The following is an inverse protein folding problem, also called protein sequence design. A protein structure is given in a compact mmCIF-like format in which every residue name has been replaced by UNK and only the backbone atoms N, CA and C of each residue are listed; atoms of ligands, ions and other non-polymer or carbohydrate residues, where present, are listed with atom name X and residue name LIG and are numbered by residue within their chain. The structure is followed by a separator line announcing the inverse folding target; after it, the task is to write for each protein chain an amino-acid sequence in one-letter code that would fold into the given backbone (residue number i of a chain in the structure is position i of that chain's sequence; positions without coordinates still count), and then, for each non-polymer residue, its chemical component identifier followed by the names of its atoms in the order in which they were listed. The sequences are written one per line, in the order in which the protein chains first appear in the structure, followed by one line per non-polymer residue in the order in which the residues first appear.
data_IF_195504542327
#
_entry.id   IF_195504542327
#
_cell.length_a   1.000
_cell.length_b   1.000
_cell.length_c   1.000
_cell.angle_alpha   90.00
_cell.angle_beta   90.00
_cell.angle_gamma   90.00
#
_symmetry.space_group_name_H-M   'P 1'
#
loop_
_entity.id
_entity.type
_entity.pdbx_description
1 polymer ?
#
# COMPACT_ATOMS: atom_id res chain seq x y z
N UNK A 1 -18.41 -0.76 -7.94
CA UNK A 1 -19.55 -0.20 -8.92
C UNK A 1 -20.48 -1.32 -9.56
N UNK A 2 -21.98 -0.73 -8.87
CA UNK A 2 -23.06 -1.44 -9.34
C UNK A 2 -23.35 -1.73 -10.80
N UNK A 3 -23.95 -2.22 -11.42
CA UNK A 3 -24.59 -2.46 -12.45
C UNK A 3 -25.65 -0.99 -13.33
N UNK A 4 -26.21 -0.97 -12.07
CA UNK A 4 -27.24 0.46 -11.96
C UNK A 4 -26.38 1.69 -12.01
N UNK A 5 -25.67 1.62 -11.28
CA UNK A 5 -24.60 3.29 -11.41
C UNK A 5 -23.97 3.30 -12.73
N UNK A 6 -23.73 2.01 -13.93
CA UNK A 6 -23.72 1.77 -15.10
C UNK A 6 -24.55 1.79 -15.81
N UNK A 7 -25.25 1.83 -15.64
CA UNK A 7 -26.51 1.99 -16.77
C UNK A 7 -26.99 3.87 -16.58
N UNK A 8 -27.16 4.41 -15.24
CA UNK A 8 -27.20 5.71 -15.15
C UNK A 8 -26.10 6.66 -16.04
N UNK A 9 -24.88 6.15 -15.72
CA UNK A 9 -24.08 7.01 -16.65
C UNK A 9 -23.82 6.94 -17.91
N UNK A 10 -24.36 5.62 -18.64
CA UNK A 10 -24.32 5.40 -19.71
C UNK A 10 -25.79 6.39 -20.31
N UNK A 11 -26.66 6.93 -20.45
CA UNK A 11 -27.98 7.24 -20.22
C UNK A 11 -27.40 8.80 -20.52
N UNK A 12 -27.10 8.98 -19.35
CA UNK A 12 -26.42 10.55 -18.68
C UNK A 12 -25.78 10.78 -20.54
N UNK A 13 -24.78 10.20 -20.82
CA UNK A 13 -23.51 10.34 -21.70
C UNK A 13 -24.63 10.36 -23.15
N UNK A 14 -25.58 9.90 -23.58
CA UNK A 14 -26.01 9.85 -24.80
C UNK A 14 -26.86 10.62 -24.76
N UNK A 15 -27.96 11.08 -23.76
CA UNK A 15 -28.44 12.23 -23.71
C UNK A 15 -28.19 13.52 -23.72
N UNK A 16 -26.67 13.82 -23.25
CA UNK A 16 -25.98 15.12 -23.88
C UNK A 16 -25.32 15.12 -25.30
N UNK A 17 -25.58 14.29 -26.05
CA UNK A 17 -25.10 14.61 -27.49
C UNK A 17 -25.66 13.20 -28.53
N UNK A 18 -27.04 13.88 -28.79
CA UNK A 18 -27.98 13.07 -29.43
C UNK A 18 -27.69 13.08 -31.23
N UNK A 19 -26.71 13.39 -31.57
CA UNK A 19 -26.21 13.79 -33.09
C UNK A 19 -24.65 13.31 -33.11
N UNK A 20 -24.16 12.58 -31.78
CA UNK A 20 -23.18 12.20 -31.99
C UNK A 20 -23.03 10.70 -32.42
N UNK A 21 -21.66 10.35 -33.88
CA UNK A 21 -22.01 8.92 -34.33
C UNK A 21 -21.57 8.12 -33.19
N UNK A 22 -22.34 6.72 -33.66
CA UNK A 22 -22.14 5.81 -32.28
C UNK A 22 -21.02 5.33 -31.76
N UNK A 23 -19.87 5.62 -32.97
CA UNK A 23 -18.63 4.85 -32.60
C UNK A 23 -17.94 5.92 -31.61
N UNK A 24 -17.83 7.10 -31.50
CA UNK A 24 -17.67 8.14 -30.99
C UNK A 24 -18.23 8.27 -29.45
N UNK A 25 -19.37 7.73 -29.38
CA UNK A 25 -19.87 7.50 -28.08
C UNK A 25 -19.03 5.95 -27.48
N UNK A 26 -19.41 4.99 -28.33
CA UNK A 26 -18.52 3.47 -27.49
C UNK A 26 -17.08 4.48 -27.67
N UNK A 27 -16.31 4.90 -28.04
CA UNK A 27 -15.17 5.38 -28.16
C UNK A 27 -14.81 6.23 -26.57
N UNK A 28 -14.96 7.12 -26.36
CA UNK A 28 -15.57 7.99 -25.07
C UNK A 28 -16.39 6.68 -23.50
N UNK A 29 -17.18 5.96 -23.94
CA UNK A 29 -17.85 5.34 -22.95
C UNK A 29 -16.73 4.15 -22.48
N UNK A 30 -15.95 3.74 -23.38
CA UNK A 30 -14.60 2.54 -23.02
C UNK A 30 -13.95 3.70 -22.63
N UNK A 31 -13.07 4.81 -22.59
CA UNK A 31 -12.58 5.57 -22.20
C UNK A 31 -12.96 5.71 -20.79
N UNK A 32 -14.18 6.02 -20.17
CA UNK A 32 -14.08 6.63 -18.65
C UNK A 32 -13.95 5.18 -18.40
N UNK A 33 -14.63 3.79 -18.97
CA UNK A 33 -14.12 2.58 -18.12
C UNK A 33 -13.03 2.26 -17.53
N UNK A 34 -11.75 2.84 -18.89
CA UNK A 34 -10.80 2.41 -19.09
C UNK A 34 -10.35 3.05 -17.66
N UNK A 35 -10.57 4.44 -17.10
CA UNK A 35 -10.10 4.78 -16.49
C UNK A 35 -10.34 5.15 -15.05
N UNK A 36 -11.71 5.14 -14.90
CA UNK A 36 -12.48 4.58 -13.24
C UNK A 36 -12.01 3.25 -13.23
N UNK A 37 -12.20 2.44 -13.98
CA UNK A 37 -11.47 0.99 -13.44
C UNK A 37 -9.90 0.70 -13.21
N UNK A 38 -8.99 1.38 -13.94
CA UNK A 38 -7.91 1.70 -13.72
C UNK A 38 -7.90 2.14 -11.73
N UNK A 39 -7.92 3.78 -11.98
CA UNK A 39 -8.26 3.97 -10.43
C UNK A 39 -8.83 3.12 -9.95
N UNK A 40 -10.18 2.59 -9.88
CA UNK A 40 -10.65 1.62 -8.80
C UNK A 40 -10.27 0.51 -8.26
N UNK A 41 -9.02 -0.22 -9.50
CA UNK A 41 -8.31 -1.39 -9.07
C UNK A 41 -6.92 -0.63 -8.37
N UNK A 42 -6.41 0.38 -8.58
CA UNK A 42 -5.29 1.01 -7.93
C UNK A 42 -5.60 1.46 -6.56
N UNK A 43 -7.28 1.80 -6.45
CA UNK A 43 -7.48 2.37 -4.85
C UNK A 43 -7.98 0.83 -3.89
N UNK A 44 -7.83 -0.56 -4.73
CA UNK A 44 -7.90 -1.86 -3.68
C UNK A 44 -6.66 -2.90 -3.20
N UNK A 45 -5.37 -2.04 -3.22
CA UNK A 45 -4.38 -2.85 -3.34
C UNK A 45 -3.38 -1.37 -2.26
N UNK A 46 -2.09 -1.75 -1.59
CA UNK A 46 -0.83 -1.33 -0.99
C UNK A 46 -0.08 -2.28 -1.80
N UNK A 47 0.78 -1.07 -2.77
CA UNK A 47 2.17 -1.74 -3.27
C UNK A 47 3.31 -1.95 -2.44
N UNK A 48 3.93 -2.98 -1.71
CA UNK A 48 4.59 -3.52 -1.14
C UNK A 48 6.57 -3.65 -2.04
N UNK A 49 7.17 -3.07 -1.70
CA UNK A 49 8.42 -3.39 -2.39
C UNK A 49 9.70 -3.96 -1.34
N UNK A 50 10.17 -5.00 -0.94
CA UNK A 50 11.22 -5.57 0.22
C UNK A 50 12.68 -5.39 -0.53
N UNK A 51 12.67 -5.35 -2.15
CA UNK A 51 14.26 -5.05 -2.28
C UNK A 51 14.72 -3.98 -1.43
N UNK A 52 14.93 -2.57 -1.34
CA UNK A 52 15.44 -1.93 -0.76
C UNK A 52 16.20 -2.27 0.53
N UNK A 53 15.43 -3.83 1.70
CA UNK A 53 15.95 -4.77 2.42
C UNK A 53 16.72 -5.32 1.98
N UNK A 54 16.12 -6.22 1.00
CA UNK A 54 16.60 -7.78 1.06
C UNK A 54 17.27 -7.86 -0.42
N UNK A 55 17.75 -6.54 -0.96
CA UNK A 55 18.44 -6.90 -2.44
C UNK A 55 18.28 -8.10 -3.43
N UNK A 56 18.21 -8.52 -3.87
CA UNK A 56 17.95 -9.32 -4.85
C UNK A 56 17.20 -10.75 -4.50
N UNK A 57 16.68 -10.58 -2.91
CA UNK A 57 16.20 -12.00 -2.44
C UNK A 57 15.14 -11.05 -2.08
N UNK A 58 14.97 -10.01 -2.28
CA UNK A 58 13.24 -9.21 -1.83
C UNK A 58 12.56 -8.84 -3.38
N UNK A 59 11.37 -8.51 -3.32
CA UNK A 59 10.17 -8.55 -4.29
C UNK A 59 9.73 -7.83 -4.10
N UNK A 60 8.60 -7.44 -5.23
CA UNK A 60 7.19 -6.75 -5.19
C UNK A 60 6.36 -7.03 -5.35
N UNK A 61 5.56 -6.76 -4.57
CA UNK A 61 4.10 -7.28 -4.29
C UNK A 61 3.15 -6.61 -4.09
N UNK A 62 1.40 -6.59 -4.82
CA UNK A 62 0.54 -5.87 -4.25
C UNK A 62 0.18 -6.99 -3.40
N UNK A 63 -0.65 -5.91 -1.97
CA UNK A 63 -1.55 -6.39 -0.98
C UNK A 63 -2.52 -5.86 -1.17
N UNK A 64 -3.85 -6.89 -0.99
CA UNK A 64 -5.28 -5.99 -0.84
C UNK A 64 -5.62 -4.94 0.51
N UNK A 65 -5.81 -3.94 0.25
CA UNK A 65 -6.19 -2.88 0.95
C UNK A 65 -8.10 -3.39 1.54
N UNK A 66 -7.51 -3.90 2.37
CA UNK A 66 -8.90 -4.37 3.86
C UNK A 66 -8.82 -2.97 4.87
N UNK A 67 -10.17 -2.33 4.86
CA UNK A 67 -10.32 -1.67 5.96
C UNK A 67 -10.30 -1.89 7.77
N UNK A 68 -10.45 -3.14 7.58
CA UNK A 68 -10.36 -4.14 8.99
C UNK A 68 -9.50 -4.73 9.33
N UNK A 69 -8.48 -4.53 8.34
CA UNK A 69 -6.98 -5.01 8.89
C UNK A 69 -5.99 -3.79 9.27
N UNK A 70 -5.98 -4.47 10.84
CA UNK A 70 -5.28 -3.74 11.71
C UNK A 70 -3.61 -3.54 10.90
N UNK A 71 -2.90 -2.51 11.93
CA UNK A 71 -1.61 -2.24 11.90
C UNK A 71 -0.59 -4.10 12.08
N UNK A 72 -0.87 -4.39 13.21
CA UNK A 72 -0.36 -5.47 14.27
C UNK A 72 -0.54 -6.82 12.99
N UNK A 73 -1.78 -6.98 12.06
CA UNK A 73 -1.69 -7.93 11.13
C UNK A 73 -1.19 -7.56 9.73
N UNK A 74 -1.00 -6.36 9.39
CA UNK A 74 -0.55 -6.28 7.97
C UNK A 74 1.32 -6.45 8.23
N UNK A 75 1.56 -5.95 9.48
CA UNK A 75 2.94 -5.85 9.61
C UNK A 75 3.18 -7.12 10.17
N UNK A 76 2.34 -8.23 10.24
CA UNK A 76 2.93 -9.99 10.34
C UNK A 76 2.62 -10.56 9.51
N UNK A 77 1.76 -10.16 8.45
CA UNK A 77 1.20 -10.58 6.62
C UNK A 77 2.97 -10.12 5.77
N UNK A 78 3.44 -8.88 6.05
CA UNK A 78 4.58 -8.32 5.54
C UNK A 78 5.49 -9.37 5.75
N UNK A 79 5.77 -9.58 7.59
CA UNK A 79 6.90 -10.48 7.63
C UNK A 79 6.99 -11.72 7.23
N UNK A 80 5.86 -12.14 7.80
CA UNK A 80 5.33 -13.43 7.32
C UNK A 80 5.92 -14.04 5.55
N UNK A 81 6.03 -13.32 4.62
CA UNK A 81 6.35 -12.94 3.46
C UNK A 81 7.80 -12.80 3.17
N UNK A 82 8.10 -12.24 3.99
CA UNK A 82 9.90 -11.88 4.16
C UNK A 82 10.52 -12.74 5.15
N UNK A 83 9.70 -13.75 5.39
CA UNK A 83 10.57 -15.12 6.54
C UNK A 83 11.30 -15.94 5.41
N UNK A 84 12.78 -16.58 5.91
CA UNK A 84 13.35 -16.40 6.78
C UNK A 84 14.56 -15.38 7.08
N UNK A 85 14.04 -14.53 6.00
CA UNK A 85 15.54 -12.98 5.85
C UNK A 85 15.42 -12.55 6.85
N UNK A 86 14.05 -12.09 7.41
CA UNK A 86 13.76 -10.67 8.54
C UNK A 86 13.78 -11.09 9.74
N UNK A 87 14.24 -11.22 10.82
CA UNK A 87 13.93 -11.86 12.49
C UNK A 87 12.26 -11.59 12.65
N UNK A 88 11.67 -12.40 13.48
CA UNK A 88 10.42 -11.77 14.16
C UNK A 88 10.61 -10.91 15.13
N UNK A 89 9.57 -9.95 15.48
CA UNK A 89 8.96 -8.86 16.21
C UNK A 89 10.35 -8.03 16.34
N UNK A 90 11.32 -7.44 15.03
CA UNK A 90 11.93 -6.74 15.37
C UNK A 90 11.28 -5.20 14.54
N UNK A 91 10.26 -5.40 14.31
CA UNK A 91 9.67 -4.49 13.86
C UNK A 91 9.56 -2.64 14.96
N UNK A 92 9.94 -1.41 14.72
CA UNK A 92 10.83 -0.87 13.11
C UNK A 92 12.35 -0.95 13.39
N UNK A 93 12.94 -1.78 14.54
CA UNK A 93 14.29 -1.32 14.74
C UNK A 93 15.52 -2.45 13.62
N UNK A 94 14.70 -3.16 13.12
CA UNK A 94 15.22 -4.21 12.04
C UNK A 94 14.63 -4.22 10.57
N UNK A 95 13.38 -3.62 10.35
CA UNK A 95 12.76 -3.17 9.47
C UNK A 95 11.79 -2.01 9.64
N UNK A 96 11.73 -1.24 8.68
CA UNK A 96 10.44 0.00 8.62
C UNK A 96 9.77 0.01 7.32
N UNK A 97 8.72 0.46 7.30
CA UNK A 97 8.00 0.92 6.33
C UNK A 97 8.31 2.04 5.73
N UNK A 98 8.84 2.45 4.80
CA UNK A 98 8.77 3.85 4.25
C UNK A 98 7.66 4.33 3.02
N UNK A 99 6.91 5.62 3.55
CA UNK A 99 6.38 5.76 1.94
C UNK A 99 7.03 6.01 0.81
N UNK A 100 6.70 5.63 -0.37
CA UNK A 100 7.66 6.21 -1.37
C UNK A 100 7.63 7.62 -2.22
N UNK A 101 6.51 7.52 -1.69
CA UNK A 101 6.16 9.02 -2.36
C UNK A 101 6.55 10.55 -1.54
N UNK A 102 6.89 10.32 -0.49
CA UNK A 102 6.83 11.37 0.72
C UNK A 102 8.54 10.82 2.00
N UNK A 103 8.79 9.85 1.51
CA UNK A 103 10.13 9.20 1.81
C UNK A 103 9.97 9.35 3.85
N UNK A 104 8.47 9.46 4.53
CA UNK A 104 8.14 9.01 5.26
C UNK A 104 8.19 8.13 6.11
N UNK A 105 9.07 7.41 6.89
CA UNK A 105 9.22 6.55 7.52
C UNK A 105 7.80 6.12 8.94
N UNK A 106 7.51 5.08 8.91
CA UNK A 106 6.63 4.76 9.65
C UNK A 106 7.18 4.00 10.92
N UNK A 107 7.89 4.70 11.38
CA UNK A 107 8.64 4.47 13.18
C UNK A 107 7.64 4.05 14.37
N UNK A 108 6.53 5.35 14.31
CA UNK A 108 5.67 4.92 15.02
C UNK A 108 4.61 4.34 15.09
N UNK A 109 4.07 3.63 14.42
CA UNK A 109 3.25 2.09 14.13
C UNK A 109 3.94 0.52 14.84
N UNK A 110 2.92 -0.08 15.08
CA UNK A 110 3.04 -1.25 15.76
C UNK A 110 3.40 -1.09 16.79
N UNK A 111 4.41 -1.92 17.69
CA UNK A 111 4.59 -2.09 19.18
C UNK A 111 5.05 -0.44 19.76
N UNK A 112 5.95 0.36 19.10
CA UNK A 112 6.12 1.83 19.70
C UNK A 112 4.96 2.43 19.76
N UNK A 113 3.99 2.36 19.01
CA UNK A 113 2.61 3.36 19.27
C UNK A 113 1.89 2.15 20.34
N UNK A 114 1.64 1.13 20.24
CA UNK A 114 0.94 -0.01 21.15
C UNK A 114 1.57 0.27 22.67
N UNK A 115 2.53 -0.10 22.92
CA UNK A 115 3.07 0.79 24.33
C UNK A 115 3.15 2.28 24.62
N UNK A 116 3.00 2.91 23.74
CA UNK A 116 2.97 4.58 23.80
C UNK A 116 1.08 4.76 24.91
N UNK A 117 0.29 3.86 24.21
CA UNK A 117 -0.80 3.85 24.60
C UNK A 117 -1.11 2.89 25.77
N UNK A 118 -0.32 1.87 26.28
CA UNK A 118 -0.35 0.79 27.25
C UNK A 118 -0.88 0.25 26.79
N UNK A 119 -0.84 -0.61 25.11
CA UNK A 119 -1.19 -1.75 24.50
C UNK A 119 -0.43 -2.74 24.97
N UNK A 120 -0.54 -4.12 24.04
CA UNK A 120 -0.15 -5.16 23.60
C UNK A 120 0.32 -4.96 22.47
N UNK A 121 -0.72 -4.53 21.73
CA UNK A 121 -0.65 -4.66 20.29
C UNK A 121 -1.47 -3.20 19.58
N UNK A 122 -0.63 -3.17 18.20
CA UNK A 122 -1.30 -2.05 18.03
C UNK A 122 -2.65 -2.59 17.11
N UNK A 123 -3.84 -2.41 17.50
CA UNK A 123 -5.16 -2.75 16.32
C UNK A 123 -5.71 -1.55 15.56
N UNK A 124 -4.63 -0.32 15.68
CA UNK A 124 -5.52 0.62 14.77
C UNK A 124 -5.64 0.08 13.11
N UNK A 125 -6.96 0.75 12.86
CA UNK A 125 -6.68 0.57 11.33
C UNK A 125 -5.45 0.87 10.95
N UNK A 126 -5.16 0.61 9.33
CA UNK A 126 -4.38 1.17 8.56
C UNK A 126 -4.76 2.47 7.78
N UNK A 127 -5.47 2.91 7.58
CA UNK A 127 -6.04 4.60 7.83
C UNK A 127 -5.14 5.16 8.88
N UNK A 128 -5.71 4.93 9.99
CA UNK A 128 -5.42 5.73 11.37
C UNK A 128 -4.13 5.91 11.77
N UNK A 129 -3.53 4.75 10.51
CA UNK A 129 -1.66 4.70 10.92
C UNK A 129 -1.02 5.39 9.71
N UNK A 130 -1.83 6.18 8.86
CA UNK A 130 -1.89 6.93 7.41
C UNK A 130 -1.44 5.85 6.27
N UNK A 131 -1.59 4.90 6.78
CA UNK A 131 -1.44 4.03 5.39
C UNK A 131 -2.76 3.97 4.60
N UNK A 132 -2.87 4.15 3.27
CA UNK A 132 -4.32 4.43 2.50
C UNK A 132 -4.24 3.46 1.19
N UNK A 133 -5.52 3.38 0.86
CA UNK A 133 -5.61 2.29 -0.22
C UNK A 133 -4.20 3.26 -1.36
N UNK A 134 -3.82 2.32 -2.37
CA UNK A 134 -2.67 2.92 -3.46
C UNK A 134 -1.37 3.53 -2.70
N UNK A 135 -1.57 3.31 -1.54
CA UNK A 135 0.13 3.23 -0.89
C UNK A 135 0.89 2.41 -1.61
N UNK A 136 2.23 3.40 -1.60
CA UNK A 136 3.19 2.29 -2.29
C UNK A 136 4.21 2.59 -1.28
N UNK A 137 5.03 1.35 -0.72
CA UNK A 137 5.44 1.22 0.60
C UNK A 137 6.83 0.26 0.32
N UNK A 138 7.69 0.90 0.56
CA UNK A 138 9.03 -0.08 0.83
C UNK A 138 9.40 -0.66 2.39
N UNK A 139 10.06 -1.31 2.20
CA UNK A 139 11.00 -1.90 3.23
C UNK A 139 12.02 -1.57 3.60
N UNK A 140 12.67 -1.06 4.02
CA UNK A 140 14.08 -0.55 4.51
C UNK A 140 14.95 -0.87 5.34
N UNK A 141 16.01 -1.21 5.61
CA UNK A 141 16.69 -1.44 7.35
C UNK A 141 15.88 -0.32 8.26
N UNK A 142 15.74 -0.80 9.22
CA UNK A 142 15.49 -0.01 10.40
C UNK A 142 16.51 1.15 10.78
N UNK A 143 16.42 1.77 12.02
CA UNK A 143 17.76 2.15 12.70
C UNK A 143 18.29 1.75 13.46
N UNK A 144 18.68 0.71 13.64
CA UNK A 144 19.52 -0.32 14.13
C UNK A 144 19.95 -1.27 13.17
N UNK A 145 19.40 -0.80 12.20
CA UNK A 145 20.26 -2.06 10.99
C UNK A 145 21.08 -1.19 10.46
N UNK A 146 20.61 -0.06 10.06
CA UNK A 146 21.52 1.32 9.09
C UNK A 146 22.55 1.64 10.12
N UNK A 147 22.99 1.52 11.10
CA UNK A 147 24.40 1.91 11.96
C UNK A 147 24.88 0.35 11.61
N UNK A 148 24.96 -0.76 11.46
CA UNK A 148 25.31 -2.12 10.91
C UNK A 148 26.06 -2.03 9.44
N UNK A 149 25.63 -1.47 8.95
CA UNK A 149 25.62 -1.46 7.52
C UNK A 149 26.75 0.08 7.10
N UNK A 150 26.46 0.65 7.55
CA UNK A 150 27.55 2.11 7.31
C UNK A 150 28.91 2.18 7.68
N UNK A 151 29.75 0.91 8.69
CA UNK A 151 31.21 1.57 8.85
C UNK A 151 31.86 0.29 8.27
N UNK A 152 33.10 0.75 7.64
CA UNK A 152 33.99 -0.24 7.20
C UNK A 152 34.86 -0.57 8.28
N UNK A 153 35.31 -1.56 8.65
CA UNK A 153 35.92 -1.93 9.73
C UNK A 153 37.71 -1.33 8.87
N UNK A 154 38.16 -0.36 9.05
CA UNK A 154 39.51 0.00 8.38
C UNK A 154 40.59 -0.55 9.47
N UNK A 155 41.16 -1.38 9.12
CA UNK A 155 42.45 -1.98 9.49
C UNK A 155 43.58 -0.40 10.12
#
# INVERSE_FOLDING_TARGET
VSTKEFQAKLDRVVATHPDADHAQILGRVINVFTTTARESVREAFIRIDSRPLLGARGDVWEEPYDPNLTVRHFLNKIWFRMRPLVRPFTYPDGWVLRDSGSDRLFTGMGRPWAHSQGLSEDDRSLREAGINPGSALEVVPGAHVSLALGEPLGD
#
